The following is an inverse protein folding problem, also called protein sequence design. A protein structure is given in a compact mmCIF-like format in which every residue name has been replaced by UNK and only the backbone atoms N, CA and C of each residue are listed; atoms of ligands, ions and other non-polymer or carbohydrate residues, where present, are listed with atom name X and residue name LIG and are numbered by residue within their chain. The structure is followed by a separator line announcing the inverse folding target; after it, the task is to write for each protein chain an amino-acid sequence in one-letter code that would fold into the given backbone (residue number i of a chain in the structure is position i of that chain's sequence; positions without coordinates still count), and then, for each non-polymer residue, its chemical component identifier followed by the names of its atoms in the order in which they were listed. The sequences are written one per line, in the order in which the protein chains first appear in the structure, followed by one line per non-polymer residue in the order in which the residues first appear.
data_IF_265842057567
#
_entry.id   IF_265842057567
#
_cell.length_a   1.000
_cell.length_b   1.000
_cell.length_c   1.000
_cell.angle_alpha   90.00
_cell.angle_beta   90.00
_cell.angle_gamma   90.00
#
_symmetry.space_group_name_H-M   'P 1'
#
loop_
_entity.id
_entity.type
_entity.pdbx_description
1 polymer ?
#
# COMPACT_ATOMS: atom_id res chain seq x y z
N UNK A 1 -25.78 92.25 1.26
CA UNK A 1 -25.17 92.23 2.60
C UNK A 1 -24.44 90.35 3.27
N UNK A 2 -23.07 90.72 2.81
CA UNK A 2 -22.40 89.67 3.43
C UNK A 2 -22.82 88.12 2.89
N UNK A 3 -21.61 87.72 2.19
CA UNK A 3 -20.42 87.15 2.71
C UNK A 3 -20.47 85.98 4.20
N UNK A 4 -19.95 84.70 3.83
CA UNK A 4 -18.97 83.84 4.65
C UNK A 4 -18.99 82.38 3.67
N UNK A 5 -18.04 82.44 2.76
CA UNK A 5 -16.71 81.60 2.69
C UNK A 5 -17.07 80.22 3.92
N UNK A 6 -16.70 79.27 3.21
CA UNK A 6 -16.07 78.23 3.91
C UNK A 6 -15.85 76.62 3.65
N UNK A 7 -14.74 76.56 3.05
CA UNK A 7 -13.92 75.30 3.39
C UNK A 7 -14.72 73.87 2.60
N UNK A 8 -13.42 73.49 1.49
CA UNK A 8 -13.69 72.37 1.04
C UNK A 8 -13.17 71.06 2.40
N UNK A 9 -14.09 70.48 2.54
CA UNK A 9 -12.79 69.05 3.10
C UNK A 9 -12.59 67.80 2.19
N UNK A 10 -11.17 68.15 2.04
CA UNK A 10 -10.74 66.86 1.39
C UNK A 10 -11.00 66.05 1.62
N UNK A 11 -11.78 65.03 1.39
CA UNK A 11 -11.87 63.66 1.68
C UNK A 11 -10.13 62.55 1.50
N UNK A 12 -9.33 62.32 2.74
CA UNK A 12 -8.29 60.85 2.29
C UNK A 12 -9.15 60.19 1.69
N UNK A 13 -8.17 59.83 0.69
CA UNK A 13 -8.24 57.96 0.84
C UNK A 13 -8.04 57.13 1.87
N UNK A 14 -8.84 55.76 1.85
CA UNK A 14 -8.85 55.26 3.02
C UNK A 14 -7.75 54.30 2.95
N UNK A 15 -6.64 53.96 3.85
CA UNK A 15 -5.21 53.75 3.39
C UNK A 15 -5.83 51.95 3.22
N UNK A 16 -4.79 51.59 2.19
CA UNK A 16 -4.65 50.46 1.93
C UNK A 16 -5.04 49.16 3.04
N UNK A 17 -5.67 47.91 2.55
CA UNK A 17 -6.14 46.70 3.37
C UNK A 17 -4.34 46.16 3.33
N UNK A 18 -3.59 46.50 4.38
CA UNK A 18 -2.67 45.35 4.50
C UNK A 18 -2.86 44.08 5.00
N UNK A 19 -2.98 42.99 3.66
CA UNK A 19 -3.06 42.00 3.29
C UNK A 19 -2.16 40.80 4.86
N UNK A 20 -2.96 40.17 5.37
CA UNK A 20 -2.12 39.43 6.41
C UNK A 20 -1.32 38.59 5.98
N UNK A 21 -0.57 38.29 5.96
CA UNK A 21 0.68 36.86 5.47
C UNK A 21 -0.26 36.12 5.89
N UNK A 22 -0.77 35.00 4.87
CA UNK A 22 -1.08 33.82 4.98
C UNK A 22 0.07 32.96 5.72
N UNK A 23 -0.01 32.75 7.46
CA UNK A 23 1.21 32.01 8.29
C UNK A 23 0.62 30.50 7.52
N UNK A 24 1.52 30.11 6.47
CA UNK A 24 1.74 28.97 5.97
C UNK A 24 2.03 27.86 7.17
N UNK A 25 0.65 26.83 7.75
CA UNK A 25 1.18 26.26 9.03
C UNK A 25 1.80 25.43 8.24
N UNK A 26 2.90 24.76 8.37
CA UNK A 26 3.74 24.15 8.12
C UNK A 26 3.60 22.60 8.79
N UNK A 27 2.21 22.07 8.12
CA UNK A 27 2.25 20.75 9.10
C UNK A 27 3.04 19.76 9.04
N UNK A 28 3.45 19.70 9.64
CA UNK A 28 4.64 18.55 10.11
C UNK A 28 4.34 17.63 9.60
N UNK A 29 4.24 16.20 8.28
CA UNK A 29 4.09 15.56 7.97
C UNK A 29 4.06 14.86 9.11
N UNK A 30 3.10 13.79 9.76
CA UNK A 30 2.95 13.24 10.58
C UNK A 30 3.18 11.53 9.92
N UNK A 31 4.13 10.84 10.28
CA UNK A 31 4.93 9.77 9.91
C UNK A 31 3.96 8.56 10.77
N UNK A 32 2.57 8.01 10.13
CA UNK A 32 1.65 7.15 10.53
C UNK A 32 2.11 5.93 9.90
N UNK A 33 2.10 4.84 10.49
CA UNK A 33 1.58 3.28 9.85
C UNK A 33 0.66 3.04 9.28
N UNK A 34 -0.16 3.87 9.81
CA UNK A 34 -1.95 4.22 9.13
C UNK A 34 -1.96 4.44 7.81
N UNK A 35 -1.21 5.43 7.00
CA UNK A 35 -1.55 5.83 5.90
C UNK A 35 -0.76 4.42 5.04
N UNK A 36 0.44 3.89 5.55
CA UNK A 36 1.02 2.87 4.91
C UNK A 36 0.06 1.36 4.53
N UNK A 37 -0.69 1.37 5.60
CA UNK A 37 -1.77 0.21 5.89
C UNK A 37 -3.21 0.53 5.00
N UNK A 38 -3.09 2.14 5.20
CA UNK A 38 -4.46 2.43 4.27
C UNK A 38 -4.52 2.32 2.69
N UNK A 39 -3.09 2.33 2.32
CA UNK A 39 -2.47 2.31 1.47
C UNK A 39 -2.61 1.17 0.41
N UNK A 40 -2.28 0.16 1.16
CA UNK A 40 -2.13 -1.48 1.22
C UNK A 40 -3.24 -1.41 0.98
N UNK A 41 -4.36 -0.99 1.65
CA UNK A 41 -5.72 -2.20 1.80
C UNK A 41 -6.10 -1.57 0.37
N UNK A 42 -5.94 0.03 0.33
CA UNK A 42 -6.18 0.55 -1.19
C UNK A 42 -6.17 -0.25 -2.55
N UNK A 43 -5.00 -0.61 -2.33
CA UNK A 43 -4.12 -1.53 -3.66
C UNK A 43 -4.94 -2.30 -3.92
N UNK A 44 -4.88 -3.52 -2.23
CA UNK A 44 -5.50 -4.60 -2.44
C UNK A 44 -6.76 -4.51 -2.85
N UNK A 45 -7.75 -3.71 -2.30
CA UNK A 45 -9.28 -3.89 -3.12
C UNK A 45 -9.32 -3.20 -4.50
N UNK A 46 -8.30 -2.49 -4.81
CA UNK A 46 -8.11 -2.36 -6.62
C UNK A 46 -7.67 -3.54 -7.26
N UNK A 47 -6.71 -4.56 -6.98
CA UNK A 47 -6.01 -5.57 -7.45
C UNK A 47 -7.11 -6.25 -7.51
N UNK A 48 -8.02 -6.79 -6.31
CA UNK A 48 -8.80 -7.46 -6.15
C UNK A 48 -10.46 -7.49 -7.00
N UNK A 49 -10.53 -6.04 -7.42
CA UNK A 49 -11.57 -5.98 -8.40
C UNK A 49 -11.00 -5.89 -9.79
N UNK A 50 -9.84 -5.63 -9.87
CA UNK A 50 -9.50 -5.70 -11.46
C UNK A 50 -8.79 -6.92 -11.72
N UNK A 51 -8.26 -7.79 -10.88
CA UNK A 51 -7.51 -8.82 -11.47
C UNK A 51 -7.56 -10.12 -10.66
N UNK A 52 -8.24 -10.20 -9.77
CA UNK A 52 -9.03 -11.33 -9.34
C UNK A 52 -10.89 -11.52 -9.11
N UNK A 53 -11.29 -10.73 -10.07
CA UNK A 53 -12.47 -10.68 -10.37
C UNK A 53 -13.41 -9.93 -8.97
N UNK A 54 -13.33 -9.69 -7.82
CA UNK A 54 -13.60 -9.66 -6.79
C UNK A 54 -13.84 -10.39 -5.80
N UNK A 55 -13.50 -11.46 -6.11
CA UNK A 55 -13.59 -12.77 -5.48
C UNK A 55 -13.07 -13.06 -4.35
N UNK A 56 -12.02 -12.58 -3.84
CA UNK A 56 -10.62 -12.57 -2.20
C UNK A 56 -11.97 -11.86 -1.71
N UNK A 57 -11.89 -11.95 -0.21
CA UNK A 57 -12.69 -11.77 1.11
C UNK A 57 -11.21 -10.97 1.52
N UNK A 58 -11.24 -9.77 1.69
CA UNK A 58 -10.73 -8.72 2.42
C UNK A 58 -9.60 -8.97 3.51
N UNK A 59 -8.51 -9.23 3.77
CA UNK A 59 -7.84 -9.85 4.91
C UNK A 59 -7.75 -8.74 6.00
N UNK A 60 -7.40 -8.32 7.04
CA UNK A 60 -6.28 -8.01 8.09
C UNK A 60 -5.00 -7.43 7.32
N UNK A 61 -4.87 -6.23 6.71
CA UNK A 61 -3.88 -6.07 5.88
C UNK A 61 -2.77 -5.63 7.64
N UNK A 62 -1.66 -6.45 8.08
CA UNK A 62 -0.65 -5.55 8.75
C UNK A 62 0.80 -5.54 8.12
N UNK A 63 1.62 -4.75 9.13
CA UNK A 63 2.98 -4.17 8.44
C UNK A 63 3.55 -4.54 9.98
N UNK A 64 4.31 -5.68 9.62
CA UNK A 64 4.97 -6.17 10.09
C UNK A 64 6.32 -6.97 9.69
N UNK A 65 7.70 -6.96 10.75
CA UNK A 65 8.70 -7.29 10.48
C UNK A 65 8.72 -8.89 10.28
N UNK A 66 9.15 -9.29 9.16
CA UNK A 66 9.24 -11.14 8.87
C UNK A 66 10.24 -11.12 8.01
N UNK A 67 11.32 -12.34 9.17
CA UNK A 67 12.50 -12.75 9.19
C UNK A 67 12.74 -13.20 7.61
N UNK A 68 12.97 -13.52 6.87
CA UNK A 68 13.53 -14.08 5.51
C UNK A 68 12.04 -14.03 4.47
N UNK A 69 10.96 -13.04 4.38
CA UNK A 69 10.06 -13.00 3.70
C UNK A 69 9.73 -11.85 3.45
N UNK A 70 9.10 -11.05 2.34
CA UNK A 70 8.38 -9.82 1.96
C UNK A 70 7.02 -9.71 2.50
N UNK A 71 6.50 -10.83 2.16
CA UNK A 71 5.41 -11.15 3.10
C UNK A 71 5.03 -12.37 3.31
N UNK A 72 3.41 -12.50 3.75
CA UNK A 72 2.59 -13.70 4.32
C UNK A 72 1.43 -13.83 4.77
N UNK A 73 0.43 -14.64 4.57
CA UNK A 73 -0.52 -14.54 4.69
C UNK A 73 -0.80 -15.66 5.70
N UNK A 74 -1.70 -15.83 6.78
CA UNK A 74 -1.96 -17.08 7.48
C UNK A 74 -3.34 -17.63 6.80
N UNK A 75 -2.84 -18.89 7.22
CA UNK A 75 -3.84 -20.31 6.47
C UNK A 75 -4.55 -20.37 6.89
N UNK A 76 -4.84 -20.04 8.64
CA UNK A 76 -6.23 -19.85 9.46
C UNK A 76 -6.67 -18.98 9.38
N UNK A 77 -7.71 -18.22 9.60
CA UNK A 77 -8.32 -17.05 9.93
C UNK A 77 -8.00 -16.80 11.01
N UNK A 78 -7.26 -15.28 11.57
CA UNK A 78 -7.10 -15.60 12.64
C UNK A 78 -7.18 -14.05 13.96
N UNK A 79 -7.57 -13.19 12.61
CA UNK A 79 -8.57 -11.91 13.35
C UNK A 79 -10.09 -11.69 13.77
N UNK A 80 -10.65 -11.67 14.62
CA UNK A 80 -11.70 -11.83 14.82
C UNK A 80 -12.55 -10.62 15.24
N UNK A 81 -13.49 -10.25 14.15
CA UNK A 81 -14.21 -8.90 14.75
C UNK A 81 -16.05 -9.26 14.63
N UNK A 82 -16.36 -9.34 15.96
CA UNK A 82 -17.25 -9.56 16.67
C UNK A 82 -17.78 -11.30 15.80
N UNK A 83 -18.48 -11.95 15.03
CA UNK A 83 -18.44 -12.90 14.20
C UNK A 83 -17.75 -13.34 13.10
N UNK A 84 -17.09 -12.49 12.53
CA UNK A 84 -16.50 -12.26 11.35
C UNK A 84 -15.44 -12.51 11.40
N UNK A 85 -14.57 -13.92 10.93
CA UNK A 85 -13.08 -13.99 11.25
C UNK A 85 -12.57 -13.73 10.17
N UNK A 86 -11.27 -13.17 9.97
CA UNK A 86 -10.26 -12.73 8.83
C UNK A 86 -9.16 -13.31 8.76
N UNK A 87 -8.67 -13.47 7.41
CA UNK A 87 -6.86 -14.26 6.90
C UNK A 87 -6.32 -12.56 7.83
N UNK A 88 -5.17 -12.98 8.07
CA UNK A 88 -3.55 -11.51 8.07
C UNK A 88 -3.12 -11.80 6.90
N UNK A 89 -3.05 -10.70 6.10
CA UNK A 89 -1.67 -10.30 5.15
C UNK A 89 -1.05 -9.51 5.30
N UNK A 90 0.06 -10.15 5.81
CA UNK A 90 1.26 -9.17 6.38
C UNK A 90 2.36 -8.87 5.46
N UNK A 91 2.67 -7.46 5.02
CA UNK A 91 3.60 -6.62 4.16
C UNK A 91 4.74 -6.65 4.59
N UNK A 92 6.08 -7.13 5.05
CA UNK A 92 7.08 -7.23 5.50
C UNK A 92 7.17 -5.42 5.86
N UNK A 93 7.51 -4.87 6.86
CA UNK A 93 7.95 -3.60 7.26
C UNK A 93 9.53 -3.11 6.65
N UNK A 94 10.12 -4.35 6.99
CA UNK A 94 11.68 -4.25 7.15
C UNK A 94 11.62 -3.82 4.95
N UNK A 95 10.95 -3.97 4.61
CA UNK A 95 11.11 -4.25 2.87
C UNK A 95 10.16 -3.30 2.00
N UNK A 96 9.63 -2.13 2.81
CA UNK A 96 8.67 -1.45 2.37
C UNK A 96 9.02 -0.08 1.46
N UNK A 97 10.49 0.10 1.79
CA UNK A 97 10.99 1.16 0.49
C UNK A 97 11.48 0.47 -0.53
N UNK A 98 11.10 -0.81 -0.91
CA UNK A 98 11.61 -1.13 -2.44
C UNK A 98 10.76 -0.20 -3.44
N UNK A 99 10.95 -0.44 -4.56
CA UNK A 99 10.38 0.29 -5.81
C UNK A 99 8.71 -0.43 -5.28
N UNK A 100 7.59 0.76 -5.86
CA UNK A 100 6.31 0.23 -5.36
C UNK A 100 5.89 -0.98 -6.61
N UNK A 101 6.31 -1.43 -7.62
CA UNK A 101 6.38 -2.12 -8.54
C UNK A 101 6.77 -3.46 -8.06
N UNK A 102 7.99 -3.42 -7.04
CA UNK A 102 8.55 -5.05 -6.29
C UNK A 102 7.10 -4.78 -5.15
N UNK A 103 6.52 -3.99 -4.64
CA UNK A 103 5.95 -3.95 -3.40
C UNK A 103 4.43 -4.79 -3.97
N UNK A 104 4.03 -3.85 -5.05
CA UNK A 104 2.49 -4.41 -5.15
C UNK A 104 2.93 -6.05 -5.95
N UNK A 105 3.77 -6.49 -6.82
CA UNK A 105 4.21 -7.77 -6.51
C UNK A 105 4.46 -8.53 -5.77
N UNK A 106 5.02 -8.34 -4.70
CA UNK A 106 4.74 -8.87 -3.74
C UNK A 106 3.15 -9.34 -2.45
N UNK A 107 2.48 -7.97 -3.10
CA UNK A 107 1.15 -8.10 -2.43
C UNK A 107 -0.03 -8.77 -3.24
N UNK A 108 0.26 -8.87 -4.58
CA UNK A 108 -0.08 -9.76 -5.49
C UNK A 108 0.18 -11.32 -5.30
N UNK A 109 1.43 -11.86 -5.30
CA UNK A 109 1.98 -12.63 -4.35
C UNK A 109 1.13 -13.77 -3.27
N UNK A 110 1.09 -12.85 -2.24
CA UNK A 110 0.07 -12.36 -1.54
C UNK A 110 -1.72 -13.21 -1.56
N UNK A 111 -1.73 -12.35 -2.58
CA UNK A 111 -3.49 -12.61 -2.94
C UNK A 111 -3.61 -13.88 -3.96
N UNK A 112 -2.19 -14.29 -4.16
CA UNK A 112 -2.65 -15.43 -4.86
C UNK A 112 -2.81 -16.45 -3.98
N UNK A 113 -1.99 -16.73 -2.97
CA UNK A 113 -2.01 -17.46 -1.76
C UNK A 113 -3.61 -17.83 -1.06
N UNK A 114 -3.89 -16.09 -0.69
CA UNK A 114 -5.70 -15.86 -0.47
C UNK A 114 -6.61 -17.01 -1.53
N UNK A 115 -6.40 -16.47 -2.54
CA UNK A 115 -7.35 -17.21 -3.72
C UNK A 115 -7.29 -18.34 -3.54
N UNK A 116 -5.71 -19.14 -3.83
CA UNK A 116 -5.68 -20.68 -3.49
C UNK A 116 -6.63 -21.15 -2.24
N UNK A 117 -6.48 -20.61 -0.86
CA UNK A 117 -7.06 -21.04 -0.06
C UNK A 117 -8.57 -21.46 -0.18
N UNK A 118 -8.88 -19.71 -0.44
CA UNK A 118 -10.65 -19.98 -0.97
C UNK A 118 -10.78 -21.12 -1.53
N UNK A 119 -9.81 -21.05 -2.66
CA UNK A 119 -10.73 -22.12 -3.72
C UNK A 119 -10.19 -24.47 -3.74
N UNK A 120 -9.55 -24.10 -1.94
CA UNK A 120 -9.26 -25.23 -1.77
C UNK A 120 -8.20 -25.60 -2.91
N UNK A 121 -7.18 -24.56 -3.13
CA UNK A 121 -5.80 -25.59 -3.96
C UNK A 121 -4.80 -25.43 -3.29
N UNK A 122 -4.11 -26.68 -3.01
CA UNK A 122 -3.27 -26.86 -2.11
C UNK A 122 -2.08 -25.65 -2.97
N UNK A 123 -1.15 -25.06 -2.88
CA UNK A 123 0.02 -24.33 -3.79
C UNK A 123 0.97 -24.26 -3.27
N UNK A 124 0.98 -24.25 -1.80
CA UNK A 124 2.20 -25.06 -1.15
C UNK A 124 2.98 -26.37 -0.37
N UNK A 125 4.02 -26.39 -0.25
CA UNK A 125 3.83 -27.58 0.87
C UNK A 125 5.24 -27.71 1.53
N UNK A 126 5.57 -28.85 2.09
CA UNK A 126 6.31 -28.78 2.91
C UNK A 126 6.50 -27.71 4.32
N UNK A 127 5.09 -28.21 4.92
CA UNK A 127 4.78 -26.99 6.09
C UNK A 127 4.41 -25.55 5.89
N UNK A 128 4.22 -25.11 4.20
CA UNK A 128 3.81 -23.87 3.77
C UNK A 128 5.31 -23.46 3.08
N UNK A 129 6.34 -24.02 2.65
CA UNK A 129 7.67 -23.60 2.73
C UNK A 129 8.22 -23.35 1.56
N UNK A 130 8.00 -24.48 0.61
CA UNK A 130 7.89 -24.93 -0.72
C UNK A 130 6.44 -24.49 -1.48
N UNK A 131 6.84 -23.51 -2.68
CA UNK A 131 5.29 -22.75 -3.82
C UNK A 131 5.73 -24.04 -4.69
N UNK A 132 4.70 -24.99 -5.09
CA UNK A 132 4.47 -26.33 -6.21
C UNK A 132 4.20 -25.26 -7.13
N UNK A 133 4.01 -25.90 -8.34
CA UNK A 133 3.25 -25.90 -9.13
C UNK A 133 1.95 -25.04 -9.91
N UNK A 134 1.07 -25.29 -9.59
CA UNK A 134 -0.25 -24.23 -9.02
C UNK A 134 -0.09 -23.34 -8.43
N UNK A 135 0.96 -23.26 -7.54
CA UNK A 135 0.61 -21.44 -7.49
C UNK A 135 1.59 -21.19 -8.47
N UNK A 136 2.51 -21.15 -9.16
CA UNK A 136 2.79 -20.37 -10.44
C UNK A 136 1.49 -20.50 -11.59
N UNK A 137 1.40 -21.36 -11.60
CA UNK A 137 -0.02 -21.41 -12.87
C UNK A 137 -0.45 -20.43 -12.34
N UNK A 138 -1.15 -19.98 -11.23
CA UNK A 138 -2.37 -18.89 -10.74
C UNK A 138 -1.56 -17.62 -10.69
N UNK A 139 -0.16 -18.04 -10.21
CA UNK A 139 0.41 -16.42 -10.00
C UNK A 139 0.40 -15.60 -11.21
N UNK A 140 1.17 -16.06 -12.28
CA UNK A 140 1.03 -15.96 -13.51
C UNK A 140 -0.48 -15.30 -14.41
N UNK A 141 -1.45 -15.23 -14.05
CA UNK A 141 -2.26 -14.93 -14.21
C UNK A 141 -2.41 -13.64 -13.80
N UNK A 142 -1.92 -13.00 -12.67
CA UNK A 142 -2.09 -12.04 -12.36
C UNK A 142 -0.65 -10.81 -12.34
N UNK A 143 -0.62 -10.72 -13.84
CA UNK A 143 0.23 -9.27 -13.96
C UNK A 143 1.98 -9.49 -13.38
N UNK A 144 2.01 -11.11 -12.71
CA UNK A 144 3.27 -11.65 -12.50
C UNK A 144 4.08 -12.13 -13.20
N UNK A 145 5.42 -12.78 -13.10
CA UNK A 145 6.18 -13.58 -13.40
C UNK A 145 6.51 -14.65 -12.30
N UNK A 146 6.86 -15.88 -12.12
CA UNK A 146 7.33 -16.50 -11.52
C UNK A 146 8.58 -17.47 -12.28
N UNK A 147 9.57 -17.48 -11.24
CA UNK A 147 10.87 -18.31 -11.35
C UNK A 147 10.83 -19.17 -10.58
N UNK A 148 11.95 -20.33 -10.44
CA UNK A 148 11.79 -21.26 -9.99
C UNK A 148 13.16 -20.95 -8.75
N UNK A 149 12.94 -21.47 -7.75
CA UNK A 149 14.11 -21.50 -6.54
C UNK A 149 14.39 -22.79 -6.21
N UNK A 150 15.87 -22.94 -5.87
CA UNK A 150 16.04 -24.83 -5.63
C UNK A 150 15.02 -25.17 -4.55
N UNK A 151 15.30 -24.69 -3.56
CA UNK A 151 14.98 -24.80 -2.14
C UNK A 151 13.40 -24.10 -1.61
N UNK A 152 12.94 -23.58 -2.29
CA UNK A 152 11.33 -23.22 -2.45
C UNK A 152 10.70 -23.00 -3.11
N UNK A 153 11.23 -23.78 -4.22
CA UNK A 153 10.11 -24.25 -5.29
C UNK A 153 10.34 -22.59 -6.21
N UNK A 154 8.62 -22.57 -6.76
CA UNK A 154 8.31 -21.41 -7.57
C UNK A 154 7.87 -20.12 -6.79
N UNK A 155 8.81 -19.67 -6.26
CA UNK A 155 8.78 -18.34 -5.73
C UNK A 155 9.38 -17.36 -5.51
N UNK A 156 10.15 -17.05 -6.47
CA UNK A 156 11.03 -15.88 -7.13
C UNK A 156 9.57 -14.92 -7.81
N UNK A 157 9.30 -13.89 -7.34
CA UNK A 157 8.24 -12.91 -7.83
C UNK A 157 8.87 -12.47 -8.98
N UNK A 158 8.54 -11.86 -10.04
CA UNK A 158 9.15 -10.89 -11.40
C UNK A 158 7.89 -10.11 -11.79
N UNK A 159 8.66 -9.11 -11.76
CA UNK A 159 7.87 -7.80 -12.12
C UNK A 159 7.38 -7.74 -13.82
N UNK A 160 6.33 -7.74 -14.21
CA UNK A 160 6.16 -7.78 -16.02
C UNK A 160 5.90 -6.41 -16.01
N UNK A 161 6.16 -5.74 -17.54
CA UNK A 161 5.40 -4.73 -18.15
C UNK A 161 4.31 -4.54 -17.80
N UNK A 162 3.40 -5.56 -18.16
CA UNK A 162 1.47 -5.23 -17.76
C UNK A 162 1.39 -4.58 -16.40
N UNK A 163 2.29 -4.83 -15.20
CA UNK A 163 2.17 -4.77 -13.99
C UNK A 163 2.71 -3.43 -13.76
N UNK A 164 3.91 -2.50 -14.06
CA UNK A 164 4.52 -1.56 -14.36
C UNK A 164 3.42 -0.67 -14.86
N UNK A 165 2.95 -0.72 -16.09
CA UNK A 165 1.74 -0.41 -16.57
C UNK A 165 0.45 0.43 -15.92
N UNK A 166 0.12 -1.01 -15.45
CA UNK A 166 -1.16 -0.85 -14.58
C UNK A 166 -0.62 -0.04 -13.18
N UNK A 167 0.65 0.25 -12.35
CA UNK A 167 0.46 0.76 -11.60
C UNK A 167 0.86 2.39 -12.09
N UNK A 168 1.29 2.32 -13.03
CA UNK A 168 1.44 3.98 -13.50
C UNK A 168 0.10 4.60 -13.65
N UNK A 169 -1.00 3.67 -14.52
CA UNK A 169 -2.26 3.96 -14.22
C UNK A 169 -3.07 4.26 -13.59
N UNK A 170 -2.64 3.79 -12.25
CA UNK A 170 -3.73 3.27 -10.99
C UNK A 170 -2.73 5.25 -10.20
N UNK A 171 -1.59 5.58 -10.48
CA UNK A 171 -0.55 6.51 -9.84
C UNK A 171 -0.42 6.09 -8.24
N UNK A 172 0.28 4.83 -8.49
CA UNK A 172 0.46 4.34 -7.04
C UNK A 172 2.08 4.86 -7.06
N UNK A 173 2.23 5.34 -5.93
CA UNK A 173 3.56 6.02 -5.45
C UNK A 173 5.06 5.21 -4.67
N UNK A 174 5.80 4.89 -4.58
CA UNK A 174 6.76 4.53 -3.44
C UNK A 174 6.20 4.54 -1.73
N UNK A 175 6.24 3.11 -0.89
CA UNK A 175 6.57 3.86 0.50
C UNK A 175 7.51 4.81 1.02
N UNK A 176 7.30 5.94 1.42
CA UNK A 176 8.36 6.85 1.76
C UNK A 176 8.44 6.52 3.83
N UNK A 177 8.51 4.71 3.84
CA UNK A 177 8.73 4.41 5.20
C UNK A 177 8.73 2.70 5.04
N UNK A 178 10.31 2.54 6.13
CA UNK A 178 10.48 0.73 5.86
C UNK A 178 10.86 1.40 7.96
N UNK A 179 11.17 -0.33 8.14
CA UNK A 179 11.63 -0.67 9.43
C UNK A 179 13.04 -1.21 9.30
N UNK A 180 14.34 -0.72 9.66
CA UNK A 180 15.31 -1.17 10.32
C UNK A 180 15.52 -2.62 10.76
N UNK A 181 15.70 -4.12 10.04
CA UNK A 181 15.56 -4.92 10.66
C UNK A 181 16.49 -4.73 12.14
N UNK A 182 15.74 -5.62 12.96
CA UNK A 182 16.48 -5.81 14.38
C UNK A 182 18.01 -6.69 14.51
N UNK A 183 17.79 -7.40 13.36
CA UNK A 183 18.69 -7.98 13.61
C UNK A 183 20.20 -7.85 12.78
N UNK A 184 21.06 -7.51 13.84
CA UNK A 184 22.35 -7.31 12.37
C UNK A 184 23.37 -5.58 13.30
N UNK A 185 22.42 -5.34 14.21
CA UNK A 185 23.08 -4.12 15.03
C UNK A 185 23.70 -4.70 15.80
N UNK A 186 25.22 -4.52 15.84
CA UNK A 186 26.23 -5.16 16.98
C UNK A 186 27.07 -3.51 17.18
#
# INVERSE_FOLDING_TARGET
RKHLTGAGGKSKPCKTIISCPERKVNMKETVKTSRAAGQLEKMFRTLNRDSFNGELEEPIITIQSTPGAYGHVTVAKTWKRKDDWRHELNMAADWLERPIEEVTATLIHEMVHLYNLKNNIQDCSRGGTYHNRKFKEEAEKHMISIEKDEKYGWTITKVTEELIEYIIAQGWEDFQMSRFPLYGIK
#
